data_IF_548724908765
#
_entry.id   IF_548724908765
#
_cell.length_a   1.000
_cell.length_b   1.000
_cell.length_c   1.000
_cell.angle_alpha   90.00
_cell.angle_beta   90.00
_cell.angle_gamma   90.00
#
_symmetry.space_group_name_H-M   'P 1'
#
loop_
_entity.id
_entity.type
_entity.pdbx_description
1 polymer ?
#
# COMPACT_ATOMS: atom_id res chain seq x y z
N UNK A 1 -8.27 17.05 -20.79
CA UNK A 1 -8.69 18.17 -20.21
C UNK A 1 -7.45 19.04 -19.74
N UNK A 2 -7.53 20.47 -19.82
CA UNK A 2 -6.39 21.27 -19.48
C UNK A 2 -5.43 20.97 -20.75
N UNK A 3 -5.43 20.76 -22.00
CA UNK A 3 -4.44 20.88 -22.75
C UNK A 3 -4.05 22.81 -23.33
N UNK A 4 -2.43 22.44 -23.17
CA UNK A 4 -1.78 23.60 -23.51
C UNK A 4 -2.18 24.80 -22.49
N UNK A 5 -3.13 24.31 -21.51
CA UNK A 5 -3.26 25.60 -20.18
C UNK A 5 -1.96 25.05 -19.26
N UNK A 6 -1.66 26.37 -18.16
CA UNK A 6 -0.96 25.88 -17.21
C UNK A 6 -0.94 26.76 -15.83
N UNK A 7 -0.17 25.73 -14.69
CA UNK A 7 -0.30 26.20 -13.90
C UNK A 7 -2.28 26.18 -12.97
N UNK A 8 -3.32 24.99 -13.62
CA UNK A 8 -4.16 24.97 -13.39
C UNK A 8 -4.95 26.08 -13.44
N UNK A 9 -5.05 26.42 -14.25
CA UNK A 9 -5.38 27.32 -15.58
C UNK A 9 -6.77 26.97 -15.85
N UNK A 10 -7.25 25.41 -16.17
CA UNK A 10 -8.53 25.00 -16.42
C UNK A 10 -9.33 24.78 -15.21
N UNK A 11 -9.80 25.85 -14.68
CA UNK A 11 -10.20 25.83 -13.07
C UNK A 11 -11.69 25.64 -13.16
N UNK A 12 -12.12 25.19 -12.03
CA UNK A 12 -13.50 23.93 -11.69
C UNK A 12 -13.93 23.74 -12.44
N UNK A 13 -13.01 22.51 -13.47
CA UNK A 13 -14.54 21.91 -14.61
C UNK A 13 -15.03 20.80 -13.92
N UNK A 14 -16.06 20.17 -14.34
CA UNK A 14 -16.99 19.38 -13.68
C UNK A 14 -17.41 18.25 -15.24
N UNK A 15 -16.94 17.11 -14.90
CA UNK A 15 -17.78 15.91 -15.36
C UNK A 15 -18.36 15.10 -14.32
N UNK A 16 -19.74 14.74 -14.41
CA UNK A 16 -20.57 14.73 -14.06
C UNK A 16 -21.83 13.73 -14.38
N UNK A 17 -22.42 12.41 -14.04
CA UNK A 17 -23.39 11.81 -14.60
C UNK A 17 -23.13 11.11 -15.74
N UNK A 18 -21.93 10.78 -15.98
CA UNK A 18 -21.48 11.10 -17.53
C UNK A 18 -20.74 9.07 -17.67
N UNK A 19 -21.35 8.45 -18.66
CA UNK A 19 -20.74 7.30 -19.33
C UNK A 19 -19.88 7.87 -20.78
N UNK A 20 -18.10 7.47 -20.33
CA UNK A 20 -17.33 7.31 -21.48
C UNK A 20 -17.00 6.30 -21.90
N UNK A 21 -17.19 5.80 -23.33
CA UNK A 21 -16.75 4.16 -23.16
C UNK A 21 -16.13 4.27 -24.69
N UNK A 22 -15.16 3.45 -24.27
CA UNK A 22 -14.57 2.51 -25.89
C UNK A 22 -14.91 1.26 -26.68
N UNK A 23 -14.92 1.35 -27.47
CA UNK A 23 -15.20 -0.31 -28.25
C UNK A 23 -13.61 -1.13 -27.94
N UNK A 24 -14.31 -2.19 -26.88
CA UNK A 24 -13.49 -3.48 -26.63
C UNK A 24 -12.93 -4.15 -27.30
N UNK A 25 -13.34 -4.54 -28.63
CA UNK A 25 -13.45 -5.46 -29.64
C UNK A 25 -11.91 -4.90 -30.38
N UNK A 26 -11.30 -3.50 -30.31
CA UNK A 26 -10.59 -2.87 -31.09
C UNK A 26 -8.96 -3.11 -30.65
N UNK A 27 -8.63 -3.41 -31.39
CA UNK A 27 -6.61 -3.76 -31.40
C UNK A 27 -6.79 -2.66 -31.25
N UNK A 28 -7.08 -1.14 -31.52
CA UNK A 28 -6.40 0.20 -31.26
C UNK A 28 -7.12 1.13 -30.05
N UNK A 29 -7.51 0.53 -29.17
CA UNK A 29 -8.06 1.33 -28.09
C UNK A 29 -6.93 2.60 -28.00
N UNK A 30 -7.98 3.38 -27.76
CA UNK A 30 -7.39 4.79 -27.22
C UNK A 30 -6.51 4.80 -25.94
N UNK A 31 -5.51 6.11 -26.29
CA UNK A 31 -4.63 5.78 -24.39
C UNK A 31 -5.54 5.39 -23.46
N UNK A 32 -6.78 6.82 -23.46
CA UNK A 32 -7.62 7.16 -22.00
C UNK A 32 -8.90 7.37 -22.49
N UNK A 33 -9.98 7.08 -21.87
CA UNK A 33 -11.32 7.97 -21.82
C UNK A 33 -11.20 9.30 -21.60
N UNK A 34 -10.61 9.31 -20.37
CA UNK A 34 -10.21 10.84 -19.69
C UNK A 34 -8.73 11.13 -19.35
N UNK A 35 -8.63 12.14 -20.41
CA UNK A 35 -6.90 12.55 -20.23
C UNK A 35 -7.13 13.73 -19.42
N UNK A 36 -6.62 14.13 -18.18
CA UNK A 36 -6.16 15.85 -17.81
C UNK A 36 -4.65 16.33 -17.10
N UNK A 37 -4.19 16.89 -17.93
CA UNK A 37 -3.19 17.87 -18.10
C UNK A 37 -3.31 18.73 -17.21
N UNK A 38 -4.29 19.79 -17.26
CA UNK A 38 -3.88 21.20 -16.19
C UNK A 38 -5.62 20.81 -15.53
N UNK A 39 -5.64 21.06 -14.38
CA UNK A 39 -6.77 21.50 -13.92
C UNK A 39 -6.77 21.81 -12.22
N UNK A 40 -7.21 22.96 -11.78
CA UNK A 40 -7.87 23.05 -10.69
C UNK A 40 -9.11 22.61 -10.13
N UNK A 41 -9.23 22.12 -9.18
CA UNK A 41 -10.76 22.14 -8.22
C UNK A 41 -11.56 20.99 -9.36
N UNK A 42 -11.05 20.23 -10.03
CA UNK A 42 -11.45 19.26 -10.88
C UNK A 42 -12.86 18.33 -10.40
N UNK A 43 -13.81 18.42 -10.69
CA UNK A 43 -14.40 17.30 -10.43
C UNK A 43 -15.46 16.49 -11.17
N UNK A 44 -14.89 15.02 -10.92
CA UNK A 44 -15.58 13.93 -11.52
C UNK A 44 -16.07 13.14 -10.64
N UNK A 45 -17.67 12.91 -11.09
CA UNK A 45 -18.92 12.60 -10.19
C UNK A 45 -19.75 11.63 -10.76
N UNK A 46 -20.03 10.18 -10.38
CA UNK A 46 -20.96 9.42 -10.58
C UNK A 46 -20.66 9.01 -11.92
N UNK A 47 -19.65 9.34 -12.64
CA UNK A 47 -19.08 8.91 -13.77
C UNK A 47 -18.12 7.00 -14.04
N UNK A 48 -18.60 6.97 -15.43
CA UNK A 48 -17.91 5.62 -15.24
C UNK A 48 -16.91 5.87 -16.98
N UNK A 49 -15.81 5.60 -16.79
CA UNK A 49 -14.72 5.62 -17.31
C UNK A 49 -14.47 4.32 -17.95
N UNK A 50 -15.03 3.75 -19.69
CA UNK A 50 -14.30 1.80 -19.71
C UNK A 50 -13.72 1.69 -21.06
N UNK A 51 -12.74 0.75 -20.84
CA UNK A 51 -12.77 -0.13 -22.09
C UNK A 51 -11.50 0.49 -22.83
N UNK A 52 -10.97 1.84 -22.71
CA UNK A 52 -10.09 2.59 -23.32
C UNK A 52 -8.56 1.93 -22.68
N UNK A 53 -7.05 2.06 -23.46
CA UNK A 53 -6.20 1.04 -22.82
C UNK A 53 -6.04 1.67 -21.05
N UNK A 54 -6.65 2.88 -20.93
CA UNK A 54 -6.59 3.02 -19.74
C UNK A 54 -7.68 4.06 -19.09
N UNK A 55 -8.83 3.94 -18.55
CA UNK A 55 -10.01 4.94 -18.08
C UNK A 55 -9.74 6.09 -17.76
N UNK A 56 -8.76 6.31 -16.84
CA UNK A 56 -8.32 7.87 -16.30
C UNK A 56 -6.25 8.15 -16.46
N UNK A 57 -6.43 9.01 -17.27
CA UNK A 57 -5.03 9.73 -16.95
C UNK A 57 -4.64 10.74 -16.48
N UNK A 58 -4.31 11.18 -15.20
CA UNK A 58 -3.76 12.31 -14.88
C UNK A 58 -2.71 12.48 -15.13
N UNK A 59 -2.02 13.19 -16.37
CA UNK A 59 -0.60 13.19 -16.59
C UNK A 59 -0.63 14.56 -17.24
N UNK A 60 -0.14 15.66 -16.24
CA UNK A 60 0.23 16.82 -16.06
C UNK A 60 1.82 16.92 -17.32
N UNK A 61 1.93 18.01 -18.21
CA UNK A 61 3.08 18.60 -19.34
C UNK A 61 3.61 19.65 -18.04
N UNK A 62 5.07 20.31 -19.09
CA UNK A 62 5.45 21.56 -18.64
C UNK A 62 4.64 22.57 -18.03
N UNK A 63 4.76 22.88 -16.80
CA UNK A 63 4.24 23.62 -16.34
C UNK A 63 2.79 24.25 -15.69
N UNK A 64 2.39 22.81 -16.13
CA UNK A 64 0.99 22.52 -15.97
C UNK A 64 0.53 21.56 -14.41
N UNK A 65 -0.48 21.94 -13.93
CA UNK A 65 -0.88 21.28 -12.26
C UNK A 65 -2.23 20.73 -12.36
N UNK A 66 -2.40 19.30 -12.14
CA UNK A 66 -3.53 19.49 -11.26
C UNK A 66 -3.27 18.78 -9.96
N UNK A 67 -4.54 20.03 -9.48
CA UNK A 67 -4.85 19.87 -8.42
C UNK A 67 -5.90 20.16 -7.48
N UNK A 68 -6.22 19.85 -6.26
CA UNK A 68 -7.45 19.48 -5.80
C UNK A 68 -8.46 19.04 -6.75
N UNK A 69 -8.72 17.51 -7.25
CA UNK A 69 -9.19 17.10 -7.67
C UNK A 69 -10.14 16.24 -6.91
N UNK A 70 -11.11 15.66 -7.21
CA UNK A 70 -12.46 15.28 -6.87
C UNK A 70 -12.77 14.09 -7.11
N UNK A 71 -12.81 12.84 -6.83
CA UNK A 71 -13.05 11.78 -8.18
C UNK A 71 -14.02 10.68 -6.90
N UNK A 72 -15.43 11.31 -7.03
CA UNK A 72 -16.22 10.66 -6.21
C UNK A 72 -17.35 9.89 -7.15
N UNK A 73 -17.63 8.22 -6.38
CA UNK A 73 -18.10 7.63 -6.88
C UNK A 73 -18.13 7.29 -8.51
N UNK A 74 -16.72 7.14 -9.09
CA UNK A 74 -16.61 7.09 -10.32
C UNK A 74 -15.87 5.52 -10.52
N UNK A 75 -16.19 5.14 -11.84
CA UNK A 75 -15.48 4.29 -12.27
C UNK A 75 -14.03 4.91 -12.89
N UNK A 76 -12.78 4.94 -12.31
CA UNK A 76 -12.00 5.61 -12.96
C UNK A 76 -11.01 4.62 -14.10
N UNK A 77 -11.54 3.21 -13.75
CA UNK A 77 -11.41 2.24 -15.02
C UNK A 77 -11.68 1.22 -14.76
N UNK A 78 -12.51 0.69 -15.64
CA UNK A 78 -13.29 -1.05 -15.99
C UNK A 78 -12.79 -1.36 -17.08
N UNK A 79 -12.36 -2.71 -17.02
CA UNK A 79 -12.36 -3.62 -18.07
C UNK A 79 -11.12 -2.73 -19.30
N UNK A 80 -10.29 -2.49 -18.65
CA UNK A 80 -9.50 -1.15 -19.52
C UNK A 80 -8.16 -2.18 -20.13
N UNK A 81 -7.57 -1.93 -21.62
CA UNK A 81 -6.47 -2.55 -22.08
C UNK A 81 -5.01 -2.90 -20.96
N UNK A 82 -4.82 -1.51 -20.42
CA UNK A 82 -3.89 -1.96 -19.47
C UNK A 82 -3.96 -1.54 -18.39
N UNK A 83 -3.74 -0.13 -17.82
CA UNK A 83 -4.11 -0.18 -15.86
C UNK A 83 -5.54 0.39 -16.15
N UNK A 84 -5.98 0.47 -15.11
CA UNK A 84 -7.08 1.49 -14.35
C UNK A 84 -7.09 2.97 -14.53
N UNK A 85 -6.52 3.30 -13.53
CA UNK A 85 -6.14 4.78 -13.28
C UNK A 85 -4.47 4.90 -13.55
N UNK A 86 -4.37 5.96 -14.33
CA UNK A 86 -2.43 6.09 -13.95
C UNK A 86 -2.21 8.09 -13.95
N UNK A 87 -1.53 8.23 -12.54
CA UNK A 87 -1.09 9.06 -12.25
C UNK A 87 0.64 9.64 -12.49
N UNK A 88 0.76 10.25 -13.10
CA UNK A 88 2.19 10.24 -13.36
C UNK A 88 2.65 11.77 -13.96
N UNK A 89 3.93 12.20 -14.07
CA UNK A 89 4.12 13.67 -14.62
C UNK A 89 4.81 13.18 -15.85
N UNK A 90 4.63 13.88 -16.44
CA UNK A 90 5.46 13.94 -18.19
C UNK A 90 6.48 15.28 -17.89
N UNK A 91 6.75 16.06 -17.22
CA UNK A 91 7.66 16.75 -16.94
C UNK A 91 8.15 17.41 -15.52
N UNK A 92 9.20 17.55 -15.30
CA UNK A 92 9.87 17.92 -13.94
C UNK A 92 9.39 18.69 -13.52
N UNK A 93 8.51 19.88 -14.08
CA UNK A 93 7.61 21.06 -13.96
C UNK A 93 6.63 20.75 -13.29
N UNK A 94 5.96 19.55 -13.96
CA UNK A 94 4.65 19.29 -13.49
C UNK A 94 4.50 18.86 -12.00
N UNK A 95 2.77 19.16 -11.39
CA UNK A 95 2.76 19.15 -10.30
C UNK A 95 1.24 18.44 -10.11
N UNK A 96 1.16 17.14 -9.86
CA UNK A 96 -0.19 16.54 -8.80
C UNK A 96 -0.10 16.72 -7.61
N UNK A 97 -1.34 17.32 -7.10
CA UNK A 97 -1.58 17.85 -5.68
C UNK A 97 -2.86 17.92 -5.03
N UNK A 98 -3.06 17.21 -3.85
CA UNK A 98 -4.83 17.30 -3.44
C UNK A 98 -5.63 16.26 -3.64
N UNK A 99 -5.45 14.88 -4.50
CA UNK A 99 -6.15 14.18 -5.46
C UNK A 99 -7.37 13.98 -4.13
N UNK A 100 -8.51 14.01 -4.09
CA UNK A 100 -9.32 13.12 -3.35
C UNK A 100 -10.42 12.08 -3.92
N UNK A 101 -9.73 11.02 -3.73
CA UNK A 101 -11.27 9.90 -4.52
C UNK A 101 -11.57 9.16 -3.58
N UNK A 102 -12.90 9.44 -3.56
CA UNK A 102 -14.04 9.01 -2.82
C UNK A 102 -14.77 7.76 -3.14
N UNK A 103 -15.17 6.70 -2.78
CA UNK A 103 -16.16 5.49 -3.25
C UNK A 103 -16.41 5.30 -4.57
N UNK A 104 -14.99 5.56 -5.30
CA UNK A 104 -14.74 5.31 -7.00
C UNK A 104 -14.20 3.74 -6.55
N UNK A 105 -14.05 3.24 -8.30
CA UNK A 105 -13.50 2.00 -8.23
C UNK A 105 -12.44 1.73 -9.48
N UNK A 106 -11.67 1.21 -9.59
CA UNK A 106 -10.61 0.22 -10.59
C UNK A 106 -11.07 -1.00 -10.91
N UNK A 107 -11.48 -1.59 -12.01
CA UNK A 107 -11.73 -2.86 -12.05
C UNK A 107 -11.23 -3.87 -13.61
N UNK A 108 -11.62 -4.51 -13.36
CA UNK A 108 -11.00 -6.03 -14.67
C UNK A 108 -9.49 -5.36 -15.79
N UNK A 109 -8.64 -4.43 -15.15
CA UNK A 109 -7.85 -4.14 -15.89
C UNK A 109 -6.61 -4.86 -16.18
N UNK A 110 -6.29 -4.74 -17.48
CA UNK A 110 -5.33 -5.80 -17.84
C UNK A 110 -3.74 -5.86 -17.10
N UNK A 111 -3.99 -4.33 -16.62
CA UNK A 111 -2.53 -3.95 -15.51
C UNK A 111 -2.85 -3.60 -14.12
N UNK A 112 -2.38 -2.64 -13.31
CA UNK A 112 -2.85 -2.15 -12.38
C UNK A 112 -4.02 -1.60 -11.90
N UNK A 113 -4.55 -1.83 -10.89
CA UNK A 113 -6.04 -0.85 -10.56
C UNK A 113 -5.77 0.47 -10.72
N UNK A 114 -4.68 0.90 -9.65
CA UNK A 114 -4.03 2.12 -9.73
C UNK A 114 -2.88 2.12 -9.80
N UNK A 115 -2.35 2.96 -10.52
CA UNK A 115 -0.48 3.68 -11.15
C UNK A 115 -0.31 5.05 -10.69
N UNK A 116 0.50 4.96 -9.30
CA UNK A 116 1.04 6.06 -9.49
C UNK A 116 2.48 6.31 -9.62
N UNK A 117 2.79 6.76 -10.84
CA UNK A 117 3.92 6.88 -11.50
C UNK A 117 4.55 8.43 -11.20
N UNK A 118 5.93 8.52 -11.51
CA UNK A 118 6.39 10.05 -11.72
C UNK A 118 7.66 9.89 -12.08
N UNK A 119 7.48 9.19 -13.43
CA UNK A 119 8.41 9.28 -14.95
C UNK A 119 9.17 10.33 -14.55
N UNK A 120 8.54 11.70 -14.73
CA UNK A 120 9.56 12.89 -15.35
C UNK A 120 9.66 13.27 -14.15
N UNK A 121 9.75 12.60 -13.20
CA UNK A 121 10.84 13.49 -11.74
C UNK A 121 9.89 14.74 -11.18
N UNK A 122 8.60 15.28 -11.87
CA UNK A 122 7.82 16.20 -11.22
C UNK A 122 7.47 16.13 -9.55
N UNK A 123 6.32 16.46 -9.28
CA UNK A 123 6.26 16.55 -8.08
C UNK A 123 4.59 16.00 -8.00
N UNK A 124 4.43 14.67 -6.91
CA UNK A 124 3.28 13.80 -6.70
C UNK A 124 2.93 14.02 -5.32
N UNK A 125 2.02 14.48 -4.81
CA UNK A 125 1.41 14.17 -2.91
C UNK A 125 0.37 14.59 -3.02
N UNK A 126 -0.02 14.36 -1.75
CA UNK A 126 -1.62 13.93 -1.63
C UNK A 126 -2.47 13.43 -2.15
N UNK A 127 -2.54 11.96 -2.52
CA UNK A 127 -3.22 11.42 -3.05
C UNK A 127 -4.01 10.81 -2.07
N UNK A 128 -5.33 11.00 -2.33
CA UNK A 128 -5.91 10.28 -0.75
C UNK A 128 -7.06 9.65 -1.55
N UNK A 129 -7.61 8.22 -1.65
CA UNK A 129 -8.31 7.26 -1.68
C UNK A 129 -9.20 6.47 -0.38
N UNK A 130 -10.42 6.49 -0.51
CA UNK A 130 -10.86 6.76 0.75
C UNK A 130 -12.27 5.63 0.43
N UNK A 131 -12.95 4.46 0.97
CA UNK A 131 -13.56 3.40 0.21
C UNK A 131 -13.23 3.21 -1.46
N UNK A 132 -12.24 3.14 -2.07
CA UNK A 132 -12.13 2.88 -3.51
C UNK A 132 -11.88 1.42 -3.48
N UNK A 133 -12.31 0.67 -4.62
CA UNK A 133 -12.50 -0.73 -4.71
C UNK A 133 -11.95 -1.00 -6.00
N UNK A 134 -10.85 -1.23 -5.78
CA UNK A 134 -9.64 -2.45 -6.59
C UNK A 134 -10.16 -4.00 -7.08
N UNK A 135 -10.91 -4.24 -7.88
CA UNK A 135 -11.17 -5.15 -8.13
C UNK A 135 -10.67 -5.99 -9.35
N UNK A 136 -10.03 -7.32 -9.02
CA UNK A 136 -10.21 -8.21 -10.68
C UNK A 136 -8.94 -7.60 -11.24
N UNK A 137 -8.26 -6.37 -11.14
CA UNK A 137 -6.90 -6.05 -11.99
C UNK A 137 -6.09 -7.45 -12.00
N UNK A 138 -5.08 -7.31 -13.40
CA UNK A 138 -4.04 -8.61 -13.84
C UNK A 138 -3.13 -8.39 -12.95
N UNK A 139 -2.91 -6.96 -12.34
CA UNK A 139 -1.54 -7.17 -11.66
C UNK A 139 -1.83 -6.12 -10.47
N UNK A 140 -0.98 -5.24 -9.76
CA UNK A 140 -1.45 -4.65 -8.38
C UNK A 140 -2.50 -4.11 -8.16
N UNK A 141 -3.49 -3.88 -7.06
CA UNK A 141 -4.59 -3.52 -7.07
C UNK A 141 -3.82 -1.88 -7.08
N UNK A 142 -2.96 -1.43 -6.48
CA UNK A 142 -2.43 -0.27 -6.30
C UNK A 142 -0.71 -0.52 -6.23
N UNK A 143 -0.07 0.07 -7.44
CA UNK A 143 1.20 0.21 -7.46
C UNK A 143 1.70 1.85 -7.48
N UNK A 144 2.74 2.37 -6.24
CA UNK A 144 2.77 3.43 -6.00
C UNK A 144 4.36 3.75 -6.03
N UNK A 145 4.71 4.76 -6.79
CA UNK A 145 6.06 5.48 -7.35
C UNK A 145 7.06 5.79 -5.79
N UNK A 146 8.57 5.81 -5.82
CA UNK A 146 8.81 6.12 -4.92
C UNK A 146 9.03 6.96 -4.34
N UNK A 147 8.69 8.51 -5.26
CA UNK A 147 8.70 9.88 -5.39
C UNK A 147 7.53 10.02 -4.81
N UNK A 148 6.48 9.38 -4.59
CA UNK A 148 4.87 10.11 -3.93
C UNK A 148 5.19 10.18 -2.63
N UNK A 149 4.41 11.48 -1.84
CA UNK A 149 4.35 11.51 -0.80
C UNK A 149 2.75 11.60 -0.54
N UNK A 150 2.90 11.83 1.16
CA UNK A 150 1.34 11.83 1.62
C UNK A 150 -0.02 11.33 0.66
N UNK A 151 0.20 9.90 0.52
CA UNK A 151 -0.35 8.86 0.01
C UNK A 151 -1.64 8.43 1.45
N UNK A 152 -2.34 8.25 0.35
CA UNK A 152 -3.71 7.76 1.72
C UNK A 152 -4.28 6.84 0.99
N UNK A 153 -4.29 5.26 1.39
CA UNK A 153 -5.78 4.25 1.37
C UNK A 153 -6.49 3.87 2.67
N UNK A 154 -7.29 4.43 2.89
CA UNK A 154 -8.34 4.16 4.01
C UNK A 154 -10.10 3.25 4.09
N UNK A 155 -10.39 2.38 4.38
CA UNK A 155 -11.44 1.93 4.10
C UNK A 155 -11.79 1.03 3.00
N UNK A 156 -11.00 1.33 2.10
CA UNK A 156 -11.27 0.65 0.61
C UNK A 156 -10.95 -1.10 0.32
N UNK A 157 -11.62 -1.48 -0.33
CA UNK A 157 -11.60 -3.25 -1.02
C UNK A 157 -10.69 -2.97 -1.81
N UNK A 158 -9.99 -4.06 -1.72
CA UNK A 158 -9.01 -4.80 -2.41
C UNK A 158 -9.24 -6.50 -2.84
N UNK A 159 -9.94 -6.33 -4.00
CA UNK A 159 -10.07 -8.03 -4.29
C UNK A 159 -10.42 -8.36 -6.00
N UNK A 160 -10.37 -9.98 -6.17
CA UNK A 160 -9.85 -10.24 -7.40
C UNK A 160 -8.47 -9.69 -8.35
N UNK A 161 -7.44 -8.81 -7.72
CA UNK A 161 -6.45 -8.43 -7.97
C UNK A 161 -5.13 -9.47 -8.54
N UNK A 162 -4.42 -9.24 -9.38
CA UNK A 162 -3.33 -10.68 -10.08
C UNK A 162 -2.55 -11.24 -9.20
N UNK A 163 -2.33 -12.68 -9.53
CA UNK A 163 -1.54 -13.37 -8.59
C UNK A 163 -0.19 -13.29 -8.14
N UNK A 164 0.38 -12.68 -9.48
CA UNK A 164 1.71 -12.57 -9.55
C UNK A 164 2.24 -11.00 -8.59
N UNK A 165 1.29 -10.09 -8.66
CA UNK A 165 1.08 -9.24 -7.98
C UNK A 165 0.89 -8.89 -6.31
N UNK A 166 0.85 -7.57 -5.47
CA UNK A 166 0.79 -7.16 -4.29
C UNK A 166 -0.74 -6.41 -4.72
N UNK A 167 -1.47 -6.89 -3.12
CA UNK A 167 -2.88 -5.45 -3.25
C UNK A 167 -2.65 -4.15 -3.50
N UNK A 168 -1.85 -4.16 -2.52
CA UNK A 168 -0.95 -2.43 -2.43
C UNK A 168 0.77 -2.84 -2.56
N UNK A 169 1.51 -1.97 -3.60
CA UNK A 169 2.96 -1.98 -3.96
C UNK A 169 3.25 -0.33 -3.71
N UNK A 170 4.01 -0.20 -2.51
CA UNK A 170 4.57 0.81 -2.00
C UNK A 170 6.24 0.62 -2.78
N UNK A 171 6.58 1.19 -3.85
CA UNK A 171 7.82 1.21 -4.26
C UNK A 171 8.93 1.96 -3.24
N UNK A 172 10.29 1.28 -3.61
CA UNK A 172 11.41 1.45 -2.19
C UNK A 172 10.99 3.15 -2.15
N UNK A 173 11.31 3.81 -1.22
CA UNK A 173 11.63 4.75 -0.70
C UNK A 173 10.31 5.47 -0.70
N UNK A 174 9.08 5.71 -0.74
CA UNK A 174 7.67 6.24 -0.80
C UNK A 174 7.65 6.63 0.82
N UNK A 175 7.77 7.95 1.45
CA UNK A 175 7.51 8.31 2.25
C UNK A 175 6.25 9.15 3.00
N UNK A 176 6.29 9.13 4.21
CA UNK A 176 4.53 9.55 4.75
C UNK A 176 3.04 9.24 3.80
N UNK A 177 3.09 7.92 4.15
CA UNK A 177 1.83 7.23 3.48
C UNK A 177 0.95 6.92 4.84
N UNK A 178 -0.39 6.50 4.48
CA UNK A 178 -1.40 5.88 5.40
C UNK A 178 -2.04 4.75 4.64
N UNK A 179 -1.98 3.64 5.35
CA UNK A 179 -2.72 2.31 4.52
C UNK A 179 -3.35 1.52 5.75
N UNK A 180 -4.34 2.30 5.87
CA UNK A 180 -5.57 1.88 7.07
C UNK A 180 -6.87 1.47 7.09
N UNK A 181 -7.40 0.52 7.50
CA UNK A 181 -8.74 0.45 7.66
C UNK A 181 -9.41 -0.34 6.66
N UNK A 182 -8.46 -0.88 5.85
CA UNK A 182 -9.28 -1.59 4.25
C UNK A 182 -9.23 -3.02 4.62
N UNK A 183 -10.02 -3.65 3.57
CA UNK A 183 -10.40 -4.96 3.53
C UNK A 183 -9.50 -5.44 2.36
N UNK A 184 -8.17 -6.31 2.43
CA UNK A 184 -7.60 -6.54 1.40
C UNK A 184 -7.38 -8.24 1.60
N UNK A 185 -8.13 -8.71 1.22
CA UNK A 185 -8.50 -10.32 1.49
C UNK A 185 -8.44 -11.07 0.55
N UNK A 186 -7.76 -12.05 0.75
CA UNK A 186 -8.10 -13.06 -0.54
C UNK A 186 -9.16 -13.96 -0.82
N UNK A 187 -10.03 -13.79 -0.10
CA UNK A 187 -11.63 -13.46 -0.67
C UNK A 187 -12.28 -12.12 -0.04
N UNK A 188 -13.30 -11.78 -0.44
CA UNK A 188 -13.89 -10.31 -0.49
C UNK A 188 -14.76 -10.62 -1.39
N UNK A 189 -15.80 -9.93 -1.04
CA UNK A 189 -16.76 -9.57 -2.08
C UNK A 189 -17.22 -10.21 -3.42
N UNK A 190 -17.38 -11.60 -2.69
CA UNK A 190 -17.46 -12.79 -3.75
C UNK A 190 -16.29 -13.12 -4.56
N UNK A 191 -15.07 -12.10 -4.93
CA UNK A 191 -13.84 -12.61 -5.64
C UNK A 191 -13.18 -13.94 -4.69
N UNK A 192 -12.89 -14.75 -5.91
CA UNK A 192 -12.15 -15.81 -4.57
C UNK A 192 -10.58 -16.14 -5.16
N UNK A 193 -9.79 -15.48 -6.15
CA UNK A 193 -8.76 -15.54 -6.33
C UNK A 193 -7.85 -14.62 -5.78
N UNK A 194 -6.37 -14.35 -5.74
CA UNK A 194 -5.27 -13.28 -5.90
C UNK A 194 -4.23 -12.94 -5.31
N UNK A 195 -3.48 -12.30 -5.72
CA UNK A 195 -2.11 -11.70 -5.06
C UNK A 195 -2.08 -12.23 -3.45
N UNK A 196 -0.53 -13.49 -3.59
CA UNK A 196 -0.51 -14.23 -1.95
C UNK A 196 -0.04 -12.88 -1.88
N UNK A 197 0.19 -11.63 -1.96
CA UNK A 197 0.70 -10.64 -1.16
C UNK A 197 -0.38 -9.52 -0.96
N UNK A 198 -0.89 -9.26 0.62
CA UNK A 198 -1.08 -7.74 1.01
C UNK A 198 -0.78 -6.55 0.49
N UNK A 199 -0.01 -5.86 1.60
CA UNK A 199 0.90 -5.09 1.40
C UNK A 199 2.17 -5.29 1.30
N UNK A 200 2.84 -4.70 0.13
CA UNK A 200 4.21 -5.25 0.10
C UNK A 200 5.35 -3.43 -0.08
N UNK A 201 5.69 -3.52 0.89
CA UNK A 201 6.77 -2.24 1.21
C UNK A 201 8.11 -2.56 0.80
N UNK A 202 8.75 -1.77 -0.69
CA UNK A 202 9.32 -2.80 -1.40
C UNK A 202 11.27 -1.93 -0.86
N UNK A 203 11.22 -1.66 -0.22
CA UNK A 203 12.21 -0.95 0.55
C UNK A 203 12.60 0.48 1.11
N UNK A 204 13.28 1.12 1.75
CA UNK A 204 13.58 2.45 2.47
C UNK A 204 11.72 3.26 2.41
N UNK A 205 11.09 2.65 2.61
CA UNK A 205 9.90 3.48 3.03
C UNK A 205 9.92 3.81 4.54
N UNK A 206 9.25 5.01 4.59
CA UNK A 206 9.07 5.90 5.59
C UNK A 206 8.63 6.43 6.02
N UNK A 207 7.73 7.16 7.65
CA UNK A 207 6.79 7.61 7.98
C UNK A 207 5.43 7.35 7.62
N UNK A 208 5.91 6.09 7.29
CA UNK A 208 4.13 5.24 7.36
C UNK A 208 3.56 4.65 8.43
N UNK A 209 2.53 4.56 7.99
CA UNK A 209 1.05 3.56 9.08
C UNK A 209 0.46 3.10 8.01
N UNK A 210 0.32 1.79 8.88
CA UNK A 210 -0.33 0.36 8.25
C UNK A 210 -0.97 -0.31 9.36
N UNK A 211 -2.58 0.29 9.57
CA UNK A 211 -3.47 -0.58 10.87
C UNK A 211 -4.91 0.02 10.15
N UNK A 212 -5.45 -1.60 11.14
CA UNK A 212 -6.49 -1.60 11.01
C UNK A 212 -6.74 -2.77 9.86
N UNK A 213 -6.05 -3.11 8.98
CA UNK A 213 -6.78 -3.71 7.60
C UNK A 213 -6.69 -5.12 8.08
N UNK A 214 -7.90 -5.63 7.37
CA UNK A 214 -8.14 -7.27 7.09
C UNK A 214 -7.46 -7.69 5.97
N UNK A 215 -6.49 -8.71 6.48
CA UNK A 215 -5.45 -9.21 5.25
C UNK A 215 -5.93 -10.54 5.18
N UNK A 216 -7.16 -11.15 6.37
CA UNK A 216 -7.52 -12.63 5.96
C UNK A 216 -7.59 -13.59 4.94
N UNK A 217 -6.56 -14.45 4.92
CA UNK A 217 -7.02 -15.52 3.83
C UNK A 217 -5.20 -15.23 2.96
N UNK A 218 -4.33 -13.95 2.94
CA UNK A 218 -3.21 -14.10 2.14
C UNK A 218 -2.28 -14.88 3.01
N UNK A 219 -1.68 -15.23 1.99
CA UNK A 219 -0.27 -16.07 2.36
C UNK A 219 1.13 -15.11 3.14
N UNK A 220 0.90 -13.91 2.46
CA UNK A 220 2.46 -12.89 2.81
C UNK A 220 1.13 -11.48 2.94
N UNK A 221 0.46 -11.32 4.11
CA UNK A 221 -0.61 -9.99 4.51
C UNK A 221 0.15 -8.93 4.26
N UNK A 222 1.84 -8.53 4.85
CA UNK A 222 2.51 -7.96 4.78
C UNK A 222 3.80 -8.10 4.89
N UNK A 223 4.60 -8.15 3.05
CA UNK A 223 6.18 -8.55 2.97
C UNK A 223 6.34 -6.79 3.18
N UNK A 224 7.72 -6.73 3.79
CA UNK A 224 8.37 -5.08 4.15
C UNK A 224 9.85 -5.88 3.91
N UNK A 225 10.55 -5.46 2.86
CA UNK A 225 11.97 -5.42 3.01
C UNK A 225 12.76 -3.98 3.56
N UNK A 226 12.94 -3.80 4.90
CA UNK A 226 13.06 -2.14 5.53
C UNK A 226 14.63 -2.39 5.83
N UNK A 227 15.52 -1.45 5.44
CA UNK A 227 16.82 -1.28 6.29
C UNK A 227 16.78 -0.50 7.49
N UNK A 228 17.33 -1.36 8.04
CA UNK A 228 17.40 -1.36 9.33
C UNK A 228 18.70 -0.20 9.86
N UNK A 229 18.20 1.58 10.93
CA UNK A 229 16.74 1.68 11.34
C UNK A 229 16.22 2.45 10.03
N UNK A 230 14.99 2.29 9.91
CA UNK A 230 14.05 3.03 9.58
C UNK A 230 13.25 3.94 10.44
N UNK A 231 13.41 5.15 10.79
CA UNK A 231 12.62 6.08 11.87
C UNK A 231 11.32 6.93 10.85
N UNK A 232 10.25 6.11 11.52
CA UNK A 232 8.80 6.77 11.94
C UNK A 232 7.97 5.31 10.82
N UNK A 233 7.78 3.94 10.79
CA UNK A 233 7.19 3.79 10.18
C UNK A 233 6.70 2.59 11.27
N UNK A 234 5.19 2.79 11.70
CA UNK A 234 3.96 1.96 12.14
C UNK A 234 3.60 0.73 11.64
N UNK A 235 3.39 0.00 11.80
CA UNK A 235 2.70 -1.34 11.29
C UNK A 235 1.99 -2.32 12.35
N UNK A 236 0.64 -2.11 12.32
CA UNK A 236 0.19 -3.07 13.54
C UNK A 236 -1.73 -3.19 13.92
N UNK A 237 -1.75 -3.80 14.75
CA UNK A 237 -3.60 -4.04 14.50
C UNK A 237 -4.08 -4.47 13.49
N UNK A 238 -3.30 -4.99 12.49
CA UNK A 238 -3.89 -5.79 11.37
C UNK A 238 -4.23 -7.56 11.45
N UNK A 239 -5.33 -7.62 11.07
CA UNK A 239 -5.97 -8.99 10.89
C UNK A 239 -5.43 -9.75 9.60
N UNK A 240 -5.58 -11.26 9.94
CA UNK A 240 -5.31 -11.64 10.60
C UNK A 240 -3.81 -11.54 10.98
N UNK A 241 -2.71 -10.65 11.00
CA UNK A 241 -1.39 -10.60 11.84
C UNK A 241 -1.69 -10.61 13.23
N UNK A 242 -2.86 -9.73 13.86
CA UNK A 242 -2.84 -9.67 15.11
C UNK A 242 -2.84 -11.31 15.72
N UNK A 243 -3.15 -12.71 15.12
CA UNK A 243 -3.28 -13.81 16.08
C UNK A 243 -2.61 -15.09 15.00
N UNK A 244 -2.23 -15.07 13.83
CA UNK A 244 -1.29 -15.77 13.40
C UNK A 244 0.02 -16.28 14.01
N UNK A 245 0.23 -17.31 14.40
CA UNK A 245 0.62 -18.01 15.70
C UNK A 245 2.01 -18.49 14.77
N UNK A 246 3.05 -18.06 13.88
CA UNK A 246 3.96 -18.60 13.11
C UNK A 246 4.98 -19.35 14.32
N UNK A 247 5.23 -20.98 14.42
CA UNK A 247 6.40 -21.47 15.08
C UNK A 247 7.72 -21.61 14.43
N UNK A 248 7.96 -20.47 15.18
CA UNK A 248 9.77 -20.34 15.44
C UNK A 248 10.18 -21.28 16.16
N UNK A 249 11.54 -22.80 15.81
CA UNK A 249 12.42 -23.24 16.50
C UNK A 249 13.20 -22.04 17.62
N UNK A 250 13.56 -22.20 18.50
CA UNK A 250 14.48 -21.64 19.52
C UNK A 250 16.05 -21.40 18.50
N UNK A 251 16.46 -20.52 18.73
CA UNK A 251 18.10 -20.38 17.94
C UNK A 251 18.40 -19.03 18.97
N UNK A 252 19.67 -18.99 18.72
CA UNK A 252 20.23 -17.90 19.81
C UNK A 252 19.87 -16.47 18.73
N UNK A 253 19.47 -16.34 17.15
CA UNK A 253 18.43 -15.37 17.03
C UNK A 253 17.28 -15.81 16.38
N UNK A 254 16.27 -15.13 16.62
CA UNK A 254 14.61 -15.26 16.41
C UNK A 254 14.34 -14.28 15.42
N UNK A 255 14.02 -15.23 13.96
CA UNK A 255 13.71 -14.51 12.97
C UNK A 255 12.31 -13.95 12.58
N UNK A 256 12.12 -12.60 12.78
CA UNK A 256 10.91 -12.52 12.92
C UNK A 256 10.39 -12.01 11.74
N UNK A 257 10.11 -13.17 10.20
CA UNK A 257 9.62 -12.95 9.03
C UNK A 257 8.38 -12.43 9.13
N UNK A 258 8.20 -11.81 7.88
CA UNK A 258 6.70 -10.56 7.60
C UNK A 258 6.55 -9.71 9.06
N UNK A 259 5.87 -8.72 8.96
CA UNK A 259 5.10 -8.05 9.97
C UNK A 259 3.76 -8.57 10.59
N UNK A 260 3.96 -9.65 11.32
CA UNK A 260 2.87 -10.70 12.35
C UNK A 260 2.98 -9.86 13.75
N UNK A 261 1.94 -9.38 14.34
CA UNK A 261 1.82 -9.08 15.79
C UNK A 261 2.23 -10.18 16.90
N UNK A 262 2.41 -11.49 16.43
CA UNK A 262 2.02 -12.49 16.95
C UNK A 262 3.29 -13.68 16.72
N UNK A 263 3.73 -14.38 17.75
CA UNK A 263 4.80 -15.20 17.21
C UNK A 263 4.64 -16.64 18.05
N UNK A 264 5.02 -17.80 17.80
CA UNK A 264 5.25 -19.08 18.59
C UNK A 264 6.41 -19.48 18.87
N UNK A 265 7.09 -19.73 20.02
CA UNK A 265 8.09 -20.23 19.87
C UNK A 265 8.02 -21.89 20.80
N UNK A 266 8.32 -23.08 19.83
CA UNK A 266 8.08 -24.07 19.55
C UNK A 266 9.46 -24.83 20.89
N UNK A 267 10.23 -24.55 21.16
CA UNK A 267 11.28 -24.88 22.28
C UNK A 267 11.99 -24.37 23.03
N UNK A 268 12.52 -24.86 23.94
CA UNK A 268 12.93 -23.87 25.15
C UNK A 268 14.85 -24.25 24.84
N UNK A 269 15.59 -23.87 25.97
CA UNK A 269 16.92 -23.99 26.61
C UNK A 269 18.06 -23.16 25.98
N UNK A 270 17.96 -22.69 24.58
CA UNK A 270 19.19 -21.61 24.18
C UNK A 270 18.59 -20.24 24.85
N UNK A 271 19.75 -19.31 24.92
CA UNK A 271 19.38 -18.22 25.36
C UNK A 271 19.19 -17.57 23.84
N UNK A 272 18.07 -16.59 23.81
CA UNK A 272 18.03 -15.82 22.53
C UNK A 272 18.89 -14.50 22.56
N UNK A 273 19.60 -14.42 21.83
CA UNK A 273 20.48 -13.03 21.71
C UNK A 273 20.40 -12.27 21.05
N UNK A 274 19.42 -12.57 20.10
CA UNK A 274 18.78 -11.23 19.38
C UNK A 274 17.54 -11.94 18.02
N UNK A 275 16.91 -11.00 17.97
CA UNK A 275 15.14 -10.77 17.24
C UNK A 275 15.81 -10.17 16.00
N UNK A 276 15.74 -10.95 15.00
CA UNK A 276 15.89 -10.01 13.53
C UNK A 276 14.66 -9.38 13.24
N UNK A 277 14.89 -8.84 12.22
CA UNK A 277 13.08 -8.37 11.44
C UNK A 277 12.67 -6.83 11.84
N UNK A 278 13.32 -6.27 12.62
CA UNK A 278 13.42 -5.33 13.55
C UNK A 278 13.05 -4.04 12.59
N UNK A 279 12.21 -2.85 13.04
CA UNK A 279 12.12 -1.47 12.97
C UNK A 279 11.93 -0.87 13.63
N UNK A 280 11.96 0.73 13.81
CA UNK A 280 11.78 1.27 15.19
C UNK A 280 10.30 1.67 14.78
N UNK A 281 9.66 1.26 15.95
CA UNK A 281 7.98 1.29 16.35
C UNK A 281 7.67 -0.01 15.94
N UNK A 282 8.10 -0.99 15.91
CA UNK A 282 8.10 -2.52 15.57
C UNK A 282 7.47 -2.81 16.88
N UNK A 283 6.39 -3.82 17.20
CA UNK A 283 5.19 -4.16 18.31
C UNK A 283 5.09 -5.76 18.02
N UNK A 284 5.88 -6.84 18.76
CA UNK A 284 5.31 -8.19 18.89
C UNK A 284 5.11 -8.80 19.81
N UNK A 285 4.30 -9.91 19.91
CA UNK A 285 3.84 -10.96 21.32
C UNK A 285 4.54 -11.80 20.69
N UNK A 286 5.54 -12.42 21.90
CA UNK A 286 5.53 -13.93 21.38
C UNK A 286 5.24 -14.67 22.72
N UNK A 287 4.40 -15.76 22.20
CA UNK A 287 4.07 -16.86 23.05
C UNK A 287 4.65 -18.52 23.18
N UNK A 288 5.10 -18.86 24.46
CA UNK A 288 5.39 -19.82 24.32
C UNK A 288 5.52 -20.60 25.42
N UNK A 289 5.25 -21.87 25.41
CA UNK A 289 5.26 -23.13 26.36
C UNK A 289 5.92 -22.60 28.20
N UNK A 290 7.23 -22.50 27.86
CA UNK A 290 7.92 -22.95 28.29
C UNK A 290 8.57 -20.86 28.81
N UNK A 291 9.57 -21.01 29.63
CA UNK A 291 9.99 -19.73 30.52
C UNK A 291 11.35 -19.54 28.96
N UNK A 292 11.31 -18.59 28.37
CA UNK A 292 12.28 -17.99 27.85
C UNK A 292 13.11 -17.35 28.29
N UNK A 293 14.88 -17.35 28.10
CA UNK A 293 15.70 -16.56 28.55
C UNK A 293 16.61 -15.82 27.45
N UNK A 294 16.50 -14.16 26.94
CA UNK A 294 16.77 -13.13 26.57
C UNK A 294 18.24 -12.83 26.77
N UNK A 295 18.98 -12.59 26.34
CA UNK A 295 20.38 -11.38 26.64
C UNK A 295 20.56 -10.41 26.48
N UNK A 296 21.44 -9.27 26.55
CA UNK A 296 21.27 -8.45 26.00
C UNK A 296 22.44 -8.26 25.18
N UNK A 297 22.56 -7.41 24.44
CA UNK A 297 23.75 -7.92 23.04
C UNK A 297 23.09 -7.71 21.77
N UNK A 298 23.97 -8.12 20.92
CA UNK A 298 23.43 -8.80 19.49
C UNK A 298 24.21 -7.64 18.30
N UNK A 299 23.87 -7.56 17.30
CA UNK A 299 24.06 -6.50 16.12
C UNK A 299 22.36 -5.50 16.13
N UNK A 300 23.21 -4.20 15.33
CA UNK A 300 21.76 -3.52 15.01
C UNK A 300 20.96 -3.99 14.27
N UNK A 301 19.57 -4.19 14.16
CA UNK A 301 18.57 -4.43 13.71
C UNK A 301 17.94 -6.19 14.28
N UNK A 302 18.80 -5.94 15.39
CA UNK A 302 18.80 -7.28 16.09
C UNK A 302 18.59 -7.90 17.55
N UNK A 303 19.48 -6.43 17.94
CA UNK A 303 20.01 -6.11 19.14
C UNK A 303 18.86 -6.50 20.54
N UNK A 304 18.82 -7.07 21.69
CA UNK A 304 18.31 -7.23 22.78
C UNK A 304 18.40 -6.10 24.18
N UNK A 305 18.35 -5.02 24.10
CA UNK A 305 18.37 -4.19 24.96
C UNK A 305 18.58 -4.64 26.50
N UNK A 306 17.73 -5.56 27.01
CA UNK A 306 18.92 -5.86 28.65
C UNK A 306 18.32 -7.31 28.70
N UNK A 307 18.62 -8.23 29.59
CA UNK A 307 18.54 -9.46 29.71
C UNK A 307 17.34 -9.22 30.44
N UNK A 308 16.43 -10.47 29.78
CA UNK A 308 15.00 -10.56 30.23
C UNK A 308 14.90 -11.95 30.71
N UNK A 309 14.13 -12.64 31.33
CA UNK A 309 13.80 -13.70 31.50
C UNK A 309 11.95 -13.90 31.33
N UNK A 310 11.35 -14.62 30.84
CA UNK A 310 9.74 -14.26 30.41
C UNK A 310 9.98 -15.81 31.63
N UNK A 311 8.34 -15.68 32.35
CA UNK A 311 7.77 -16.57 32.80
C UNK A 311 6.57 -17.48 31.48
N UNK A 312 6.91 -18.93 32.08
CA UNK A 312 6.46 -20.18 31.32
C UNK A 312 4.91 -20.46 30.94
N UNK A 313 4.09 -20.25 29.85
CA UNK A 313 3.10 -19.65 29.58
C UNK A 313 2.21 -18.18 29.65
N UNK A 314 3.31 -17.54 29.79
CA UNK A 314 3.02 -16.05 30.00
C UNK A 314 3.55 -15.39 28.55
N UNK A 315 2.37 -14.73 27.97
CA UNK A 315 3.26 -14.01 26.68
C UNK A 315 4.10 -12.73 26.52
N UNK A 316 5.15 -12.40 26.34
CA UNK A 316 5.82 -11.40 26.04
C UNK A 316 5.83 -10.71 25.37
N UNK A 317 5.72 -9.22 25.41
CA UNK A 317 6.06 -7.98 24.51
C UNK A 317 7.16 -7.56 23.95
N UNK A 318 7.44 -7.28 23.13
CA UNK A 318 8.59 -6.81 22.45
C UNK A 318 8.28 -5.67 21.48
N UNK A 319 9.66 -4.54 21.74
CA UNK A 319 9.00 -3.81 21.31
C UNK A 319 10.50 -3.21 20.80
N UNK A 320 10.68 -2.57 19.43
CA UNK A 320 11.71 -2.18 18.76
C UNK A 320 11.90 -0.48 18.57
N UNK A 321 13.23 -0.36 19.59
CA UNK A 321 13.59 1.10 19.27
C UNK A 321 15.00 1.38 19.11
N UNK A 322 15.83 0.94 18.03
CA UNK A 322 17.18 0.19 18.16
C UNK A 322 17.50 -0.54 18.43
N UNK A 323 17.07 -0.63 19.67
CA UNK A 323 16.71 -2.57 20.22
C UNK A 323 15.89 -3.06 20.85
N UNK A 324 15.33 -4.28 20.83
CA UNK A 324 14.20 -4.54 21.52
C UNK A 324 14.04 -4.64 22.80
N UNK A 325 12.98 -3.80 23.42
CA UNK A 325 12.69 -3.78 25.02
C UNK A 325 11.78 -4.75 25.13
N UNK A 326 11.54 -5.50 26.15
CA UNK A 326 10.74 -7.06 26.28
C UNK A 326 10.50 -6.45 27.48
N UNK A 327 9.07 -7.16 27.99
CA UNK A 327 8.47 -6.86 29.25
C UNK A 327 7.46 -8.49 29.15
#
# INVERSE_FOLDING_TARGET
MGHLTTKAGTTDPRILDTTIATDQSTSGRPDADLQVEDAGGLYLVNDDFLYAKRGTIIKPGANQYVTWLFGINTALGDTNGAGGLLIDTADASAQVKGLEIAGSWTSNAQGPGVEIDNTAGGTIAGVHFRGHRAYTNAADGFDVAASVKDFVLESSHLCGNGASGSAVFMNPGATRFRITNNTISLACDGQTSNSGTGINLGGNNDEGLVTGNDLTGLTTPIAATLSTPVPNLVIGSNMPTSTQLLSIPAAATLALSGAYDGYGISTSGTAITGMSGAWNGRHVTLYSANALTFKAGGTSGSAICNDFTSTANIPVEARYYGCWYLK
#
